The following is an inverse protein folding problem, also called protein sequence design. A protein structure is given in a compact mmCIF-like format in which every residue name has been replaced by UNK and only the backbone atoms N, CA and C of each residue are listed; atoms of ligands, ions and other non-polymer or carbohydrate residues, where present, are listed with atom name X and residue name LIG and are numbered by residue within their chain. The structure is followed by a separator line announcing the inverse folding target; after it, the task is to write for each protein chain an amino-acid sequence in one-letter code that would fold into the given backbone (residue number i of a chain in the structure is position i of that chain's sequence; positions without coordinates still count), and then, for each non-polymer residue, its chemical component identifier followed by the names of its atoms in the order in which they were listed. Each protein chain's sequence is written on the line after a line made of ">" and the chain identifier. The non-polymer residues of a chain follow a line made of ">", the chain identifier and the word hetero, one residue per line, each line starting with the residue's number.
data_IF_491781089922
#
_entry.id   IF_491781089922
#
_cell.length_a   1.000
_cell.length_b   1.000
_cell.length_c   1.000
_cell.angle_alpha   90.00
_cell.angle_beta   90.00
_cell.angle_gamma   90.00
#
_symmetry.space_group_name_H-M   'P 1'
#
loop_
_entity.id
_entity.type
_entity.pdbx_description
1 polymer ?
#
# COMPACT_ATOMS: atom_id res chain seq x y z
N UNK A 1 32.85 -9.09 -14.49
CA UNK A 1 32.00 -8.95 -15.28
C UNK A 1 31.00 -7.84 -15.24
N UNK A 2 31.45 -6.57 -15.97
CA UNK A 2 30.86 -5.53 -16.06
C UNK A 2 29.74 -5.20 -16.41
N UNK A 3 28.87 -5.01 -15.11
CA UNK A 3 27.47 -4.85 -14.96
C UNK A 3 27.46 -3.21 -16.41
N UNK A 4 26.16 -3.53 -17.47
CA UNK A 4 26.22 -2.40 -18.43
C UNK A 4 25.16 -1.24 -17.62
N UNK A 5 26.13 -0.42 -17.52
CA UNK A 5 25.32 1.02 -17.26
C UNK A 5 24.29 1.50 -18.06
N UNK A 6 23.28 1.16 -18.14
CA UNK A 6 22.01 2.33 -18.49
C UNK A 6 21.68 1.92 -20.08
N UNK A 7 21.02 0.35 -19.64
CA UNK A 7 19.59 0.32 -21.08
C UNK A 7 18.64 0.87 -20.69
N UNK A 8 18.75 1.91 -21.79
CA UNK A 8 17.36 2.85 -21.92
C UNK A 8 16.23 1.92 -21.59
N UNK A 9 15.65 1.61 -20.31
CA UNK A 9 14.28 1.51 -20.05
C UNK A 9 13.27 1.80 -21.43
N UNK A 10 12.12 0.87 -22.27
CA UNK A 10 11.36 1.34 -22.54
C UNK A 10 10.11 1.23 -21.53
N UNK A 11 10.47 2.75 -20.69
CA UNK A 11 9.60 2.94 -19.64
C UNK A 11 8.18 3.19 -20.53
N UNK A 12 6.88 2.74 -20.37
CA UNK A 12 5.83 3.24 -20.80
C UNK A 12 5.65 5.22 -20.23
N UNK A 13 5.00 5.59 -20.24
CA UNK A 13 4.67 7.19 -19.66
C UNK A 13 3.20 6.62 -19.06
N UNK A 14 3.29 6.33 -17.88
CA UNK A 14 2.15 6.20 -17.15
C UNK A 14 1.48 7.60 -16.59
N UNK A 15 -0.08 8.20 -16.56
CA UNK A 15 -0.40 9.11 -15.93
C UNK A 15 -0.25 9.23 -14.16
N UNK A 16 -0.21 10.12 -13.62
CA UNK A 16 -0.02 10.14 -12.09
C UNK A 16 -1.38 10.31 -11.66
N UNK A 17 -1.82 9.03 -10.75
CA UNK A 17 -3.24 9.53 -10.26
C UNK A 17 -2.99 10.08 -8.73
N UNK A 18 -3.45 10.68 -8.01
CA UNK A 18 -3.30 11.74 -6.94
C UNK A 18 -4.41 11.54 -6.21
N UNK A 19 -5.65 11.22 -6.37
CA UNK A 19 -6.36 10.69 -5.74
C UNK A 19 -6.70 9.73 -4.73
N UNK A 20 -6.08 9.64 -3.63
CA UNK A 20 -6.43 8.26 -2.58
C UNK A 20 -7.35 8.40 -2.37
N UNK A 21 -8.37 7.37 -2.08
CA UNK A 21 -9.56 6.48 -1.28
C UNK A 21 -8.61 6.71 0.01
N UNK A 22 -7.53 5.82 0.69
CA UNK A 22 -7.62 5.98 1.98
C UNK A 22 -6.59 6.40 1.99
N UNK A 23 -5.98 7.11 3.12
CA UNK A 23 -4.70 7.40 3.87
C UNK A 23 -3.97 6.67 4.59
N UNK A 24 -2.77 5.90 4.01
CA UNK A 24 -2.47 4.85 4.38
C UNK A 24 -0.77 4.94 4.49
N UNK A 25 0.06 4.19 5.24
CA UNK A 25 1.20 4.09 5.75
C UNK A 25 1.91 3.42 4.73
N UNK A 26 3.04 3.86 4.62
CA UNK A 26 4.00 3.21 3.13
C UNK A 26 3.16 3.57 1.46
N UNK A 27 2.00 4.22 1.58
CA UNK A 27 1.44 4.66 0.15
C UNK A 27 2.60 5.14 -1.05
N UNK A 28 2.63 4.70 -2.06
CA UNK A 28 3.85 4.75 -2.96
C UNK A 28 3.17 5.75 -3.89
N UNK A 29 2.04 6.66 -4.00
CA UNK A 29 1.09 7.49 -4.66
C UNK A 29 1.60 8.56 -5.82
N UNK A 30 2.90 9.10 -5.10
CA UNK A 30 3.47 9.87 -5.62
C UNK A 30 4.36 9.34 -6.88
N UNK A 31 5.22 8.33 -6.67
CA UNK A 31 5.93 7.30 -8.02
C UNK A 31 5.29 6.36 -8.13
N UNK A 32 4.32 5.85 -8.16
CA UNK A 32 3.16 5.23 -8.63
C UNK A 32 3.42 4.63 -10.19
N UNK A 33 3.23 5.93 -10.80
CA UNK A 33 3.28 5.97 -12.22
C UNK A 33 4.38 5.32 -12.75
N UNK A 34 6.02 6.14 -11.45
CA UNK A 34 6.78 5.20 -12.70
C UNK A 34 6.71 3.63 -11.98
N UNK A 35 6.80 3.62 -11.55
CA UNK A 35 6.90 1.91 -11.09
C UNK A 35 5.54 1.19 -11.88
N UNK A 36 4.73 1.62 -12.31
CA UNK A 36 3.43 1.33 -13.42
C UNK A 36 4.17 1.42 -14.49
N UNK A 37 5.16 2.39 -15.02
CA UNK A 37 5.45 2.32 -16.31
C UNK A 37 6.58 1.09 -16.72
N UNK A 38 6.75 0.37 -15.04
CA UNK A 38 8.16 -0.14 -16.20
C UNK A 38 7.32 -2.16 -15.87
N UNK A 39 6.12 -1.95 -15.74
CA UNK A 39 5.21 -3.14 -16.22
C UNK A 39 5.39 -3.31 -17.68
N UNK A 40 5.28 -4.88 -17.65
CA UNK A 40 5.22 -5.21 -19.08
C UNK A 40 3.75 -4.30 -19.82
N UNK A 41 4.16 -4.28 -20.99
CA UNK A 41 2.86 -3.52 -21.72
C UNK A 41 1.81 -4.40 -22.08
N UNK A 42 1.59 -6.19 -21.97
CA UNK A 42 0.95 -6.66 -22.06
C UNK A 42 0.42 -7.78 -20.83
N UNK A 43 -0.17 -7.27 -20.09
CA UNK A 43 -0.39 -8.48 -18.74
C UNK A 43 -1.77 -9.13 -18.65
N UNK A 44 -1.86 -10.25 -18.38
CA UNK A 44 -3.20 -10.89 -18.04
C UNK A 44 -4.16 -10.74 -16.65
N UNK A 45 -4.37 -11.10 -15.91
CA UNK A 45 -4.48 -10.60 -14.87
C UNK A 45 -3.36 -9.88 -14.00
N UNK A 46 -4.05 -8.73 -13.32
CA UNK A 46 -2.80 -7.75 -12.17
C UNK A 46 -3.33 -8.35 -10.99
N UNK A 47 -1.82 -8.87 -9.99
CA UNK A 47 -1.90 -9.11 -8.44
C UNK A 47 -1.55 -8.16 -8.19
N UNK A 48 -2.20 -7.68 -6.85
CA UNK A 48 -1.64 -7.10 -5.68
C UNK A 48 -1.64 -7.68 -4.49
N UNK A 49 -0.44 -8.59 -3.27
CA UNK A 49 -0.92 -9.26 -2.80
C UNK A 49 -0.84 -8.44 -1.23
N UNK A 50 -0.35 -7.10 -1.21
CA UNK A 50 -0.10 -6.35 0.01
C UNK A 50 -0.81 -4.81 -0.19
N UNK A 51 -1.47 -5.08 -0.32
CA UNK A 51 -2.68 -3.70 -1.32
C UNK A 51 -2.66 -2.46 -0.35
N UNK A 52 -2.51 -2.65 0.36
CA UNK A 52 -2.66 -1.80 1.75
C UNK A 52 -3.46 -0.42 0.88
N UNK A 53 -3.36 0.56 0.36
CA UNK A 53 -3.70 1.73 0.10
C UNK A 53 -4.52 1.89 -1.59
N UNK A 54 -3.67 0.89 -2.34
CA UNK A 54 -4.07 0.22 -3.48
C UNK A 54 -3.21 1.13 -4.59
N UNK A 55 -2.29 2.05 -4.38
CA UNK A 55 -1.62 3.20 -4.73
C UNK A 55 -1.07 3.02 -6.05
N UNK A 56 0.00 1.89 -6.52
CA UNK A 56 -0.12 1.03 -7.49
C UNK A 56 -1.00 0.77 -8.72
N UNK A 57 -2.06 -0.37 -7.96
CA UNK A 57 -3.44 -0.68 -8.57
C UNK A 57 -4.07 0.69 -8.79
N UNK A 58 -4.62 1.37 -8.09
CA UNK A 58 -5.01 2.67 -8.55
C UNK A 58 -4.67 3.64 -9.95
N UNK A 59 -3.27 3.26 -9.88
CA UNK A 59 -2.79 4.02 -10.86
C UNK A 59 -2.73 3.32 -12.00
N UNK A 60 -2.08 2.14 -12.43
CA UNK A 60 -2.49 1.16 -12.97
C UNK A 60 -3.74 1.12 -13.71
N UNK A 61 -4.80 0.80 -12.87
CA UNK A 61 -6.38 0.74 -12.85
C UNK A 61 -6.58 -0.91 -14.41
N UNK A 62 -6.37 -1.34 -13.67
CA UNK A 62 -6.00 -2.46 -14.78
C UNK A 62 -7.51 -3.47 -14.93
N UNK A 63 -7.66 -3.82 -16.42
CA UNK A 63 -8.90 -4.72 -16.81
C UNK A 63 -9.06 -5.67 -15.81
N UNK A 64 -8.42 -6.16 -15.51
CA UNK A 64 -8.54 -7.42 -14.70
C UNK A 64 -7.62 -7.74 -12.86
N UNK A 65 -7.79 -7.50 -12.18
CA UNK A 65 -6.88 -8.06 -11.08
C UNK A 65 -7.99 -8.64 -9.98
N UNK A 66 -7.05 -9.43 -8.96
CA UNK A 66 -7.43 -9.94 -7.82
C UNK A 66 -6.38 -9.03 -7.04
N UNK A 67 -7.03 -8.18 -5.76
CA UNK A 67 -6.00 -7.27 -5.28
C UNK A 67 -6.27 -8.40 -3.42
N UNK A 68 -5.09 -8.06 -2.58
CA UNK A 68 -5.31 -8.77 -1.40
C UNK A 68 -4.50 -8.34 -0.64
N UNK A 69 -4.81 -8.35 0.73
CA UNK A 69 -3.94 -7.87 2.02
C UNK A 69 -4.98 -9.17 3.31
N UNK A 70 -3.64 -9.36 4.05
CA UNK A 70 -4.06 -10.06 5.39
C UNK A 70 -5.12 -9.24 6.60
N UNK A 71 -5.01 -8.37 6.42
CA UNK A 71 -5.96 -7.08 7.20
C UNK A 71 -7.38 -7.36 6.82
N UNK A 72 -8.15 -7.88 7.17
CA UNK A 72 -9.43 -8.14 7.32
C UNK A 72 -10.26 -6.71 7.32
N UNK A 73 -10.29 -5.74 8.10
CA UNK A 73 -10.84 -4.08 8.21
C UNK A 73 -10.74 -3.77 7.24
N UNK A 74 -9.31 -3.60 6.75
CA UNK A 74 -9.06 -3.00 5.04
C UNK A 74 -9.54 -3.62 3.93
N UNK A 75 -9.45 -5.03 3.81
CA UNK A 75 -10.29 -5.76 3.02
C UNK A 75 -12.03 -5.50 3.01
N UNK A 76 -12.19 -5.26 3.83
CA UNK A 76 -13.59 -4.92 4.16
C UNK A 76 -14.23 -3.51 3.47
N UNK A 77 -13.35 -2.43 3.56
CA UNK A 77 -13.66 -1.31 3.06
C UNK A 77 -13.29 -1.65 1.33
N UNK A 78 -12.82 -2.88 0.67
CA UNK A 78 -12.12 -2.45 -0.59
C UNK A 78 -13.79 -3.44 -1.43
N UNK A 79 -14.18 -4.57 -0.36
CA UNK A 79 -15.32 -5.37 -0.72
C UNK A 79 -16.39 -4.29 -0.99
N UNK A 80 -16.40 -3.24 0.45
CA UNK A 80 -18.14 -2.69 0.06
C UNK A 80 -17.58 -1.68 -1.07
N UNK A 81 -16.47 -1.12 -1.46
CA UNK A 81 -16.14 0.07 -2.29
C UNK A 81 -16.36 -0.74 -4.24
N UNK A 82 -16.53 -2.11 -3.97
CA UNK A 82 -16.89 -2.61 -4.99
C UNK A 82 -18.10 -3.13 -4.91
N UNK A 83 -19.05 -4.00 -3.72
CA UNK A 83 -20.25 -4.61 -3.89
C UNK A 83 -21.31 -3.55 -3.72
N UNK A 84 -21.03 -2.51 -2.40
CA UNK A 84 -21.83 -1.89 -1.89
C UNK A 84 -21.38 -0.46 -1.79
N UNK A 85 -20.73 0.63 -3.23
CA UNK A 85 -20.45 1.87 -2.87
C UNK A 85 -20.97 2.71 -2.25
N UNK A 86 -22.53 2.73 -2.22
CA UNK A 86 -23.62 4.27 -1.35
C UNK A 86 -23.19 3.25 0.28
N UNK A 87 -23.14 2.19 0.68
CA UNK A 87 -23.17 2.14 1.72
C UNK A 87 -21.70 2.21 2.11
N UNK A 88 -20.79 2.51 1.46
CA UNK A 88 -18.96 2.86 1.76
C UNK A 88 -19.41 4.50 2.22
N UNK A 89 -19.95 5.13 1.12
CA UNK A 89 -20.27 6.52 1.25
C UNK A 89 -21.34 6.44 2.78
N UNK A 90 -22.09 5.91 3.00
CA UNK A 90 -23.17 6.28 4.73
C UNK A 90 -22.19 5.92 5.50
N UNK A 91 -21.31 4.34 5.74
CA UNK A 91 -20.32 4.43 6.66
C UNK A 91 -19.24 5.93 6.90
N UNK A 92 -18.88 6.21 5.93
CA UNK A 92 -18.06 7.26 6.16
C UNK A 92 -18.65 8.76 6.49
N UNK A 93 -19.83 8.81 6.08
CA UNK A 93 -20.73 10.31 6.14
C UNK A 93 -20.93 10.40 7.94
N UNK A 94 -21.60 9.11 8.07
CA UNK A 94 -22.27 8.80 9.72
C UNK A 94 -21.17 9.43 10.70
N UNK A 95 -20.14 8.61 10.50
CA UNK A 95 -18.67 8.80 11.43
C UNK A 95 -18.51 10.00 11.56
N UNK A 96 -18.28 10.81 10.27
CA UNK A 96 -18.03 12.42 9.33
C UNK A 96 -19.02 13.19 10.74
N UNK A 97 -20.12 13.27 10.37
CA UNK A 97 -21.54 13.60 11.40
C UNK A 97 -21.13 13.08 12.90
N UNK A 98 -20.84 12.04 13.60
CA UNK A 98 -20.89 11.60 14.82
C UNK A 98 -19.41 13.16 15.11
N UNK A 99 -18.12 12.51 14.36
CA UNK A 99 -16.93 13.22 14.92
C UNK A 99 -17.41 15.05 14.80
N UNK A 100 -18.30 15.67 13.99
CA UNK A 100 -18.56 16.65 13.24
C UNK A 100 -19.46 17.23 14.68
N UNK A 101 -20.47 16.52 15.42
CA UNK A 101 -21.51 17.15 15.98
C UNK A 101 -20.93 17.39 17.47
N UNK A 102 -19.85 16.86 17.93
CA UNK A 102 -19.60 17.34 19.38
C UNK A 102 -17.95 17.52 19.46
N UNK A 103 -17.57 17.15 20.73
CA UNK A 103 -15.70 17.52 20.49
C UNK A 103 -15.10 16.41 19.87
N UNK A 104 -14.58 17.02 18.88
CA UNK A 104 -13.93 15.98 18.01
C UNK A 104 -12.74 14.98 18.74
N UNK A 105 -11.92 15.81 19.67
CA UNK A 105 -10.62 14.72 19.82
C UNK A 105 -11.93 13.48 20.39
N UNK A 106 -12.81 13.59 21.86
CA UNK A 106 -13.55 12.53 22.46
C UNK A 106 -14.51 11.70 21.41
N UNK A 107 -14.81 11.94 20.18
CA UNK A 107 -15.69 11.76 19.30
C UNK A 107 -14.61 10.72 18.64
N UNK A 108 -13.67 11.07 18.50
CA UNK A 108 -13.12 10.45 16.99
C UNK A 108 -12.58 8.82 18.61
N UNK A 109 -12.08 9.67 19.77
CA UNK A 109 -11.24 8.75 20.78
C UNK A 109 -12.46 7.43 21.11
N UNK A 110 -14.25 7.63 20.97
CA UNK A 110 -15.09 6.80 21.27
C UNK A 110 -15.24 5.74 19.54
N UNK A 111 -15.08 6.41 18.47
CA UNK A 111 -14.33 5.55 17.52
C UNK A 111 -13.54 4.75 17.73
N UNK A 112 -12.65 5.37 18.01
CA UNK A 112 -11.10 4.02 18.14
C UNK A 112 -11.03 3.32 19.02
N UNK A 113 -11.78 3.34 20.22
CA UNK A 113 -12.06 2.11 21.44
C UNK A 113 -13.47 1.13 20.64
N UNK A 114 -14.67 1.75 20.35
CA UNK A 114 -15.06 0.70 19.37
C UNK A 114 -14.34 0.12 18.26
N UNK A 115 -14.10 0.19 17.27
CA UNK A 115 -12.73 -0.35 16.21
C UNK A 115 -11.81 -1.23 17.52
N UNK A 116 -11.38 -0.72 18.63
CA UNK A 116 -10.34 -1.59 19.26
C UNK A 116 -10.84 -2.71 19.82
N UNK A 117 -12.17 -2.47 20.23
CA UNK A 117 -13.10 -3.93 20.78
C UNK A 117 -13.63 -4.88 19.69
N UNK A 118 -13.93 -4.28 18.47
CA UNK A 118 -14.74 -4.92 17.40
C UNK A 118 -14.11 -4.13 15.88
N UNK A 119 -12.73 -5.06 15.85
CA UNK A 119 -12.15 -4.17 14.54
C UNK A 119 -13.47 -4.52 13.17
N UNK A 120 -13.04 -3.54 12.52
CA UNK A 120 -14.10 -2.81 11.28
C UNK A 120 -13.98 -2.30 10.34
N UNK A 121 -14.12 -2.62 8.73
CA UNK A 121 -13.50 -1.50 7.94
C UNK A 121 -14.36 -0.27 8.12
N UNK A 122 -15.35 -0.07 8.52
CA UNK A 122 -16.24 1.31 8.52
C UNK A 122 -15.58 2.53 9.93
N UNK A 123 -15.18 2.15 10.74
CA UNK A 123 -14.29 2.70 11.19
C UNK A 123 -12.59 2.95 11.19
N UNK A 124 -12.33 1.96 10.89
CA UNK A 124 -11.22 1.81 10.52
C UNK A 124 -11.44 3.31 9.40
N UNK A 125 -12.33 3.33 8.55
CA UNK A 125 -12.27 4.50 7.16
C UNK A 125 -12.25 6.12 8.03
N UNK A 126 -13.18 6.20 8.68
CA UNK A 126 -13.10 7.11 9.32
C UNK A 126 -11.74 7.90 10.00
N UNK A 127 -10.84 6.52 10.76
CA UNK A 127 -9.79 6.94 11.54
C UNK A 127 -8.76 6.94 10.74
N UNK A 128 -8.36 6.30 9.34
CA UNK A 128 -7.61 6.56 8.81
C UNK A 128 -7.14 8.09 8.17
N UNK A 129 -8.61 8.40 8.25
CA UNK A 129 -8.41 10.09 7.63
C UNK A 129 -8.55 11.20 9.20
N UNK A 130 -9.02 10.60 10.09
CA UNK A 130 -8.54 11.77 11.18
C UNK A 130 -7.50 11.77 12.27
N UNK A 131 -7.06 10.43 12.16
CA UNK A 131 -6.02 10.05 12.82
C UNK A 131 -4.60 10.75 12.52
N UNK A 132 -3.49 11.68 13.40
CA UNK A 132 -2.19 12.28 13.54
C UNK A 132 -1.22 12.22 12.56
N UNK A 133 -1.70 12.87 11.38
CA UNK A 133 -0.72 12.41 10.45
C UNK A 133 -1.02 11.34 9.12
N UNK A 134 -2.54 10.66 9.13
CA UNK A 134 -3.11 10.00 8.68
C UNK A 134 -1.68 8.38 8.41
N UNK A 135 -1.98 8.65 9.77
CA UNK A 135 -0.52 6.97 9.82
C UNK A 135 -1.39 6.30 11.33
N UNK A 136 -2.05 5.13 10.21
CA UNK A 136 -2.61 4.27 11.44
C UNK A 136 -1.80 3.25 12.29
N UNK A 137 -1.15 3.16 13.45
CA UNK A 137 -0.54 2.37 14.36
C UNK A 137 -1.09 1.43 15.18
N UNK A 138 -0.45 -0.01 15.42
CA UNK A 138 -0.97 -0.98 15.88
C UNK A 138 0.00 -1.27 17.06
N UNK A 139 -0.38 -1.08 18.08
CA UNK A 139 0.69 -2.11 19.02
C UNK A 139 0.43 -2.97 19.36
N UNK A 140 2.02 -3.49 19.18
CA UNK A 140 2.50 -4.57 19.13
C UNK A 140 2.23 -5.88 20.23
N UNK A 141 1.29 -5.21 21.41
CA UNK A 141 1.34 -6.00 22.75
C UNK A 141 -0.34 -6.54 22.63
N UNK A 142 -1.00 -5.77 21.84
CA UNK A 142 -2.98 -6.10 21.83
C UNK A 142 -3.44 -5.96 20.65
N UNK A 143 -2.14 -5.39 19.29
CA UNK A 143 -2.73 -5.26 18.27
C UNK A 143 -4.27 -4.08 17.88
N UNK A 144 -4.13 -3.03 19.45
CA UNK A 144 -5.22 -1.65 19.18
C UNK A 144 -4.11 -0.52 18.46
N UNK A 145 -5.24 -0.19 17.37
CA UNK A 145 -4.99 1.44 17.17
C UNK A 145 -4.32 2.44 18.31
N UNK A 146 -3.21 2.92 18.10
CA UNK A 146 -2.46 3.95 19.49
C UNK A 146 -2.65 5.14 18.41
N UNK A 147 -2.74 5.58 17.64
CA UNK A 147 -2.53 6.68 16.89
C UNK A 147 -3.54 8.17 17.34
N UNK A 148 -3.11 8.83 17.74
CA UNK A 148 -4.37 10.32 18.24
C UNK A 148 -4.33 10.53 17.49
N UNK A 149 -6.08 11.36 18.32
CA UNK A 149 -6.53 12.62 16.47
C UNK A 149 -5.84 13.34 16.56
N UNK A 150 -5.59 13.17 15.17
CA UNK A 150 -5.14 14.54 13.87
C UNK A 150 -5.67 16.35 14.49
N UNK A 151 -5.19 17.18 14.55
CA UNK A 151 -4.98 18.46 14.42
C UNK A 151 -6.12 19.18 13.05
N UNK A 152 -6.02 18.28 12.23
CA UNK A 152 -6.82 18.74 11.00
C UNK A 152 -8.22 18.04 10.92
N UNK A 153 -9.39 18.34 10.19
CA UNK A 153 -10.20 18.30 10.49
C UNK A 153 -10.34 17.04 8.98
N UNK A 154 -11.52 15.70 9.49
CA UNK A 154 -11.63 14.76 8.15
C UNK A 154 -12.44 15.62 6.89
N UNK A 155 -11.93 15.02 5.42
CA UNK A 155 -12.12 15.66 4.56
C UNK A 155 -14.09 15.30 4.26
N UNK A 156 -14.78 16.56 3.79
CA UNK A 156 -16.54 16.72 3.78
C UNK A 156 -16.60 14.87 3.16
N UNK A 157 -18.12 14.72 3.56
CA UNK A 157 -18.99 13.64 3.06
C UNK A 157 -18.45 14.05 1.17
N UNK A 158 -18.65 15.02 0.57
CA UNK A 158 -19.29 15.07 -1.06
C UNK A 158 -17.61 14.95 -1.30
N UNK A 159 -16.58 15.04 -1.19
CA UNK A 159 -15.52 14.78 -1.20
C UNK A 159 -14.87 13.38 -1.16
N UNK A 160 -15.17 13.15 -0.21
CA UNK A 160 -15.16 11.30 -0.03
C UNK A 160 -15.65 10.87 -1.02
N UNK A 161 -17.27 11.41 -1.19
CA UNK A 161 -17.81 10.14 -2.24
C UNK A 161 -17.40 10.48 -3.50
N UNK A 162 -16.99 11.41 -4.05
CA UNK A 162 -16.58 11.69 -5.66
C UNK A 162 -15.06 10.53 -5.33
N UNK A 163 -14.66 10.24 -4.28
CA UNK A 163 -13.41 9.61 -4.40
C UNK A 163 -14.09 7.70 -4.49
N UNK A 164 -15.33 7.55 -3.76
CA UNK A 164 -15.60 6.40 -3.57
C UNK A 164 -16.37 6.23 -5.40
N UNK A 165 -17.13 7.37 -5.77
CA UNK A 165 -17.06 7.02 -7.35
C UNK A 165 -16.06 6.73 -8.30
N UNK A 166 -14.85 7.17 -8.45
CA UNK A 166 -13.54 7.44 -9.09
C UNK A 166 -12.65 5.94 -8.92
N UNK A 167 -13.04 5.49 -7.77
CA UNK A 167 -12.21 4.45 -7.36
C UNK A 167 -13.51 2.88 -7.80
N UNK A 168 -14.27 3.30 -7.04
CA UNK A 168 -15.56 2.21 -8.03
C UNK A 168 -15.23 1.97 -9.45
N UNK A 169 -15.45 2.72 -10.01
CA UNK A 169 -14.69 2.73 -11.43
C UNK A 169 -13.65 2.08 -11.78
N UNK A 170 -12.41 2.76 -11.82
CA UNK A 170 -11.25 2.04 -11.66
C UNK A 170 -10.95 0.95 -11.33
N UNK A 171 -11.92 0.74 -10.16
CA UNK A 171 -11.51 -1.20 -9.73
C UNK A 171 -12.86 -2.08 -10.06
N UNK A 172 -13.61 -1.43 -11.42
CA UNK A 172 -14.69 -2.48 -11.50
C UNK A 172 -14.35 -3.96 -11.94
N UNK A 173 -13.22 -4.34 -12.47
CA UNK A 173 -12.56 -5.58 -13.12
C UNK A 173 -11.86 -6.50 -12.08
N UNK A 174 -12.03 -6.12 -10.73
CA UNK A 174 -11.06 -6.39 -9.41
C UNK A 174 -11.59 -7.38 -8.30
N UNK A 175 -11.14 -8.35 -7.91
CA UNK A 175 -11.32 -9.22 -7.53
C UNK A 175 -10.53 -8.69 -5.64
N UNK A 176 -11.42 -8.43 -4.72
CA UNK A 176 -10.95 -7.87 -3.11
C UNK A 176 -10.92 -9.24 -2.17
N UNK A 177 -9.77 -10.01 -1.71
CA UNK A 177 -9.43 -10.94 -0.70
C UNK A 177 -8.79 -10.85 0.50
N UNK A 178 -9.09 -11.12 1.61
CA UNK A 178 -8.83 -11.58 2.48
C UNK A 178 -7.89 -12.28 2.84
N UNK A 179 -6.32 -12.27 2.44
CA UNK A 179 -6.12 -13.64 2.07
C UNK A 179 -4.67 -13.53 2.67
N UNK A 180 -3.32 -14.22 2.57
CA UNK A 180 -1.70 -14.07 2.59
C UNK A 180 -1.17 -13.97 1.52
N UNK A 181 -0.68 -13.06 1.08
CA UNK A 181 0.59 -13.01 -0.13
C UNK A 181 0.89 -14.12 -0.75
N UNK A 182 1.10 -15.75 -0.36
CA UNK A 182 1.67 -16.84 -0.78
C UNK A 182 0.48 -17.38 -1.19
N UNK A 183 -0.60 -17.58 -0.81
CA UNK A 183 -1.47 -18.18 -1.37
C UNK A 183 -2.48 -17.65 -2.43
N UNK A 184 -2.61 -15.97 -2.58
CA UNK A 184 -3.08 -15.44 -3.61
C UNK A 184 -2.05 -15.23 -4.95
N UNK A 185 -0.60 -15.54 -4.61
CA UNK A 185 0.52 -15.97 -5.56
C UNK A 185 -0.20 -16.92 -6.41
N UNK A 186 -0.30 -17.95 -5.61
CA UNK A 186 -0.33 -19.57 -6.55
C UNK A 186 -1.62 -19.08 -7.06
N UNK A 187 -2.34 -18.35 -7.05
CA UNK A 187 -3.96 -18.05 -8.23
C UNK A 187 -2.89 -17.82 -9.66
N UNK A 188 -2.06 -16.94 -10.03
CA UNK A 188 -1.63 -16.77 -10.85
C UNK A 188 -0.86 -17.08 -11.72
N UNK A 189 -1.38 -16.97 -13.12
CA UNK A 189 -1.29 -18.24 -14.32
C UNK A 189 0.44 -17.40 -14.89
N UNK A 190 0.75 -18.20 -15.73
CA UNK A 190 1.46 -17.44 -17.24
C UNK A 190 1.23 -15.80 -17.88
N UNK A 191 1.99 -15.05 -18.19
CA UNK A 191 1.76 -14.47 -18.84
C UNK A 191 1.12 -13.01 -17.47
N UNK A 192 0.74 -13.12 -16.25
CA UNK A 192 0.06 -12.46 -15.27
C UNK A 192 1.19 -11.62 -14.72
N UNK A 193 0.55 -10.36 -14.46
CA UNK A 193 1.43 -9.51 -13.49
C UNK A 193 1.59 -9.51 -11.74
N UNK A 194 2.76 -9.96 -10.72
CA UNK A 194 2.36 -9.67 -9.54
C UNK A 194 2.88 -8.32 -9.10
N UNK A 195 2.73 -7.59 -8.14
CA UNK A 195 2.81 -5.96 -7.83
C UNK A 195 3.42 -6.65 -6.12
N UNK A 196 4.30 -7.02 -5.56
CA UNK A 196 4.37 -6.83 -3.87
C UNK A 196 5.27 -5.90 -3.90
N UNK A 197 4.46 -5.32 -2.63
CA UNK A 197 5.16 -4.28 -1.55
C UNK A 197 5.28 -4.43 -0.06
N UNK A 198 5.44 -5.40 0.54
CA UNK A 198 5.65 -5.67 1.86
C UNK A 198 5.88 -5.08 2.83
N UNK A 199 5.91 -5.52 4.19
CA UNK A 199 6.31 -4.53 5.19
C UNK A 199 7.48 -4.33 5.12
N UNK A 200 7.81 -3.08 5.45
CA UNK A 200 9.43 -3.16 5.60
C UNK A 200 10.00 -3.36 6.85
N UNK A 201 11.11 -4.28 6.77
CA UNK A 201 11.28 -4.73 7.78
C UNK A 201 12.35 -3.74 9.14
N UNK A 202 12.61 -2.83 8.57
CA UNK A 202 13.19 -1.63 9.18
C UNK A 202 12.79 -0.44 9.88
N UNK A 203 11.77 -0.17 8.59
CA UNK A 203 10.47 1.41 9.02
C UNK A 203 9.11 0.95 9.40
N UNK A 204 8.84 -0.37 9.39
CA UNK A 204 7.34 -0.83 9.31
C UNK A 204 7.15 -1.37 10.12
N UNK A 205 7.68 -2.19 11.10
CA UNK A 205 7.63 -3.06 12.23
C UNK A 205 6.38 -2.58 13.08
N UNK A 206 5.67 -1.27 13.41
CA UNK A 206 4.85 -0.55 13.81
C UNK A 206 3.09 -0.75 13.11
N UNK A 207 3.38 -1.38 11.66
CA UNK A 207 2.09 -1.77 10.95
C UNK A 207 1.28 -3.10 11.09
N UNK A 208 0.80 -3.82 10.59
CA UNK A 208 -0.60 -4.99 10.83
C UNK A 208 0.30 -6.35 10.10
N UNK A 209 0.16 -7.31 10.54
CA UNK A 209 1.04 -8.55 10.08
C UNK A 209 2.61 -8.31 9.65
N UNK A 210 3.34 -7.45 10.18
CA UNK A 210 4.76 -7.22 9.89
C UNK A 210 5.11 -8.69 11.23
N UNK A 211 5.22 -8.73 12.13
CA UNK A 211 5.81 -10.05 12.50
C UNK A 211 5.59 -11.35 12.13
N UNK A 212 4.35 -11.82 11.75
CA UNK A 212 4.28 -12.53 10.51
C UNK A 212 4.55 -12.95 9.15
N UNK A 213 5.36 -11.69 8.68
CA UNK A 213 6.17 -11.42 7.36
C UNK A 213 6.93 -11.86 7.65
N UNK A 214 7.38 -12.88 6.30
CA UNK A 214 8.85 -13.43 6.20
C UNK A 214 9.18 -12.94 4.73
N UNK A 215 10.48 -12.55 4.60
CA UNK A 215 11.01 -12.00 3.34
C UNK A 215 11.34 -13.41 2.69
N UNK A 216 12.24 -14.07 3.09
CA UNK A 216 12.80 -15.27 2.48
C UNK A 216 11.16 -16.17 1.86
N UNK A 217 10.50 -16.64 2.65
CA UNK A 217 8.94 -17.00 2.05
C UNK A 217 9.00 -16.22 1.17
N UNK A 218 8.57 -15.00 1.45
CA UNK A 218 8.28 -14.21 -0.42
C UNK A 218 9.03 -14.33 -1.18
N UNK A 219 10.66 -14.42 -1.27
CA UNK A 219 11.63 -14.52 -2.49
C UNK A 219 11.29 -15.69 -2.84
N UNK A 220 10.62 -17.05 -2.26
CA UNK A 220 10.43 -18.10 -2.37
C UNK A 220 9.15 -18.72 -3.12
N UNK A 221 8.05 -17.75 -2.78
CA UNK A 221 6.91 -17.33 -3.59
C UNK A 221 7.02 -16.74 -5.02
N UNK A 222 7.73 -15.55 -5.05
CA UNK A 222 8.42 -15.53 -6.03
C UNK A 222 9.32 -15.96 -7.20
N UNK A 223 10.12 -16.61 -6.79
CA UNK A 223 10.81 -17.69 -7.21
C UNK A 223 9.52 -18.79 -8.28
N UNK A 224 8.98 -19.21 -7.40
CA UNK A 224 7.90 -20.16 -7.90
C UNK A 224 7.22 -19.45 -9.01
N UNK A 225 6.46 -18.52 -8.76
CA UNK A 225 5.69 -17.21 -10.00
C UNK A 225 6.86 -16.90 -11.03
N UNK A 226 7.82 -16.78 -11.12
CA UNK A 226 8.57 -16.57 -12.27
C UNK A 226 9.30 -18.02 -13.06
N UNK A 227 9.05 -19.32 -12.16
CA UNK A 227 8.65 -20.31 -12.73
C UNK A 227 7.88 -21.13 -13.88
N UNK A 228 6.83 -20.35 -13.19
CA UNK A 228 5.57 -20.48 -14.38
C UNK A 228 5.52 -19.69 -15.05
N UNK A 229 6.45 -18.44 -15.35
CA UNK A 229 6.22 -17.63 -16.57
C UNK A 229 5.42 -16.43 -15.94
N UNK A 230 4.83 -16.28 -14.46
CA UNK A 230 4.78 -15.14 -14.37
C UNK A 230 5.62 -14.02 -13.80
N UNK A 231 5.09 -12.85 -14.48
CA UNK A 231 5.82 -11.45 -14.06
C UNK A 231 5.92 -10.79 -12.65
N UNK A 232 6.67 -10.34 -11.78
CA UNK A 232 7.09 -10.09 -10.28
C UNK A 232 7.43 -9.26 -10.44
N UNK A 233 7.33 -8.19 -9.87
CA UNK A 233 8.09 -6.94 -9.21
C UNK A 233 7.92 -6.90 -8.05
N UNK A 234 9.40 -7.00 -7.43
CA UNK A 234 9.15 -6.34 -5.89
C UNK A 234 9.77 -5.35 -5.67
N UNK A 235 9.04 -4.72 -4.54
CA UNK A 235 9.53 -3.24 -4.05
C UNK A 235 10.12 -3.43 -2.41
N UNK A 236 11.26 -2.98 -2.71
CA UNK A 236 11.63 -3.06 -0.83
C UNK A 236 12.29 -2.06 -0.66
N UNK A 237 13.11 -1.61 0.47
CA UNK A 237 14.08 -0.38 0.89
C UNK A 237 15.37 -0.72 0.19
N UNK A 238 15.60 0.28 -0.64
CA UNK A 238 16.77 0.63 -1.28
C UNK A 238 18.33 0.72 -0.94
N UNK A 239 17.92 2.38 0.06
CA UNK A 239 18.73 2.84 0.33
C UNK A 239 18.41 3.89 1.70
N UNK A 240 19.20 3.82 3.19
CA UNK A 240 19.18 4.49 3.71
C UNK A 240 20.36 5.58 4.01
N UNK A 241 20.07 7.06 4.18
CA UNK A 241 20.96 7.67 4.68
C UNK A 241 22.09 8.52 3.20
N UNK A 242 21.53 9.27 2.63
CA UNK A 242 22.37 9.81 1.21
C UNK A 242 23.21 9.20 0.32
N UNK A 243 22.65 7.56 0.22
CA UNK A 243 23.22 6.59 -0.80
C UNK A 243 24.36 6.05 0.15
N UNK A 244 24.76 6.20 1.38
CA UNK A 244 25.90 5.40 2.14
C UNK A 244 25.70 3.73 2.78
N UNK A 245 24.12 3.51 2.88
CA UNK A 245 24.17 2.30 3.13
C UNK A 245 22.99 1.32 2.47
N UNK A 246 23.25 1.19 1.57
CA UNK A 246 22.54 -0.50 0.71
C UNK A 246 22.11 -0.95 1.47
N UNK A 247 20.86 -1.25 1.61
CA UNK A 247 20.02 -1.97 2.46
C UNK A 247 20.69 -3.56 2.15
N UNK A 248 21.96 -4.14 2.67
CA UNK A 248 21.98 -5.91 2.05
C UNK A 248 20.81 -6.87 2.56
N UNK A 249 20.37 -7.13 1.52
CA UNK A 249 18.95 -8.21 1.36
C UNK A 249 19.38 -8.68 0.76
N UNK A 250 19.97 -10.11 1.60
CA UNK A 250 20.30 -11.52 0.81
C UNK A 250 19.08 -12.03 -0.65
N UNK A 251 19.49 -11.08 -2.17
CA UNK A 251 18.36 -11.79 -2.79
C UNK A 251 19.39 -12.78 -3.62
N UNK A 252 18.41 -13.80 -3.99
CA UNK A 252 19.23 -15.07 -4.54
C UNK A 252 19.46 -14.56 -5.99
N UNK A 253 20.83 -15.10 -5.86
CA UNK A 253 21.18 -15.21 -7.60
C UNK A 253 20.23 -15.07 -8.71
N UNK A 254 20.44 -14.86 -9.54
CA UNK A 254 19.28 -14.77 -10.41
C UNK A 254 17.56 -15.19 -10.19
N UNK A 255 17.41 -15.08 -9.16
CA UNK A 255 15.97 -14.67 -9.00
C UNK A 255 15.29 -13.25 -10.04
N UNK A 256 15.83 -11.98 -10.18
CA UNK A 256 15.57 -10.86 -10.45
C UNK A 256 16.15 -10.48 -12.04
N UNK A 257 16.12 -10.26 -13.05
CA UNK A 257 16.52 -9.87 -14.26
C UNK A 257 16.85 -8.59 -14.00
N UNK A 258 16.44 -7.51 -13.58
CA UNK A 258 16.49 -6.36 -13.52
C UNK A 258 16.36 -5.92 -12.08
N UNK A 259 16.76 -4.88 -12.17
CA UNK A 259 16.87 -3.83 -10.86
C UNK A 259 16.76 -2.50 -11.19
N UNK A 260 15.86 -1.40 -10.69
CA UNK A 260 15.84 -0.27 -10.56
C UNK A 260 15.50 0.41 -9.34
N UNK A 261 16.13 2.32 -9.20
CA UNK A 261 16.21 2.36 -8.29
C UNK A 261 15.13 3.77 -8.60
N UNK A 262 14.16 4.02 -7.74
CA UNK A 262 12.73 4.35 -7.48
C UNK A 262 12.92 6.02 -6.78
N UNK A 263 13.03 7.39 -7.15
CA UNK A 263 13.43 8.22 -5.97
C UNK A 263 11.97 8.58 -5.46
N UNK A 264 12.20 7.72 -4.03
CA UNK A 264 10.79 7.95 -3.02
C UNK A 264 10.81 9.16 -2.31
N UNK A 265 11.53 9.98 -2.52
CA UNK A 265 11.67 11.02 -2.19
C UNK A 265 11.75 11.06 -0.24
N UNK A 266 11.29 12.46 0.42
CA UNK A 266 11.74 11.62 1.87
C UNK A 266 10.83 11.14 2.58
N UNK A 267 11.12 10.06 3.77
CA UNK A 267 10.36 9.41 4.21
C UNK A 267 8.98 10.33 4.93
N UNK A 268 7.98 9.91 5.08
CA UNK A 268 7.14 10.37 6.08
C UNK A 268 7.16 10.21 7.92
N UNK A 269 7.33 8.42 7.86
CA UNK A 269 7.57 7.44 8.77
C UNK A 269 8.61 8.08 9.52
N UNK A 270 9.58 7.84 8.88
CA UNK A 270 11.31 8.99 9.92
C UNK A 270 10.99 10.02 10.35
N UNK A 271 10.62 11.11 9.61
CA UNK A 271 9.59 12.52 9.92
C UNK A 271 8.83 12.31 11.01
N UNK A 272 8.09 11.48 11.51
CA UNK A 272 7.27 11.15 12.62
C UNK A 272 8.20 10.40 13.39
N UNK A 273 8.65 9.39 13.39
CA UNK A 273 9.90 9.22 14.43
C UNK A 273 10.86 10.26 15.02
N UNK A 274 11.20 11.22 14.54
CA UNK A 274 11.97 12.23 14.56
C UNK A 274 11.23 13.45 15.16
N UNK A 275 10.09 13.47 15.76
CA UNK A 275 9.16 14.62 16.34
C UNK A 275 9.82 16.15 15.37
N UNK A 276 9.30 15.95 14.13
CA UNK A 276 8.95 16.99 13.51
C UNK A 276 10.22 17.95 12.95
N UNK A 277 11.46 17.41 12.98
CA UNK A 277 12.75 18.07 12.59
C UNK A 277 12.69 17.48 11.10
N UNK A 278 13.41 18.53 10.20
CA UNK A 278 13.92 18.67 8.79
C UNK A 278 14.54 17.57 8.42
N UNK A 279 14.02 16.64 7.34
CA UNK A 279 15.09 15.36 6.41
C UNK A 279 15.28 16.54 5.66
N UNK A 280 16.27 17.54 5.63
CA UNK A 280 16.78 17.91 4.73
C UNK A 280 17.80 17.25 3.63
N UNK A 281 18.34 16.09 4.22
CA UNK A 281 19.43 15.39 3.91
C UNK A 281 19.05 14.26 3.34
N UNK A 282 18.54 13.97 3.83
CA UNK A 282 17.77 11.81 3.49
C UNK A 282 16.82 11.85 2.18
N UNK A 283 17.35 11.66 1.16
CA UNK A 283 16.50 10.65 0.33
C UNK A 283 16.48 9.63 0.43
N UNK A 284 15.34 8.81 0.25
CA UNK A 284 15.03 7.39 0.35
C UNK A 284 14.63 6.91 -0.95
N UNK A 285 15.21 6.09 -1.17
CA UNK A 285 15.20 5.45 -3.12
C UNK A 285 14.40 4.11 -2.96
N UNK A 286 13.44 3.86 -2.91
CA UNK A 286 12.96 2.21 -3.28
C UNK A 286 13.56 1.11 -4.20
N UNK A 287 14.10 0.64 -3.89
CA UNK A 287 14.67 -0.98 -5.03
C UNK A 287 13.49 -1.34 -5.74
N UNK A 288 13.06 -1.42 -7.09
CA UNK A 288 12.83 -2.17 -7.73
C UNK A 288 13.47 -3.34 -7.91
N UNK A 289 12.71 -4.71 -8.24
CA UNK A 289 13.34 -5.78 -8.37
C UNK A 289 12.29 -6.33 -9.63
N UNK A 290 12.67 -6.94 -10.99
CA UNK A 290 11.64 -7.18 -11.67
C UNK A 290 12.24 -8.79 -12.48
N UNK A 291 11.21 -9.48 -12.23
CA UNK A 291 12.05 -11.08 -12.72
C UNK A 291 12.05 -11.31 -14.46
N UNK A 292 11.78 -10.52 -14.97
CA UNK A 292 11.91 -9.97 -16.45
C UNK A 292 12.85 -8.32 -16.84
#
# INVERSE_FOLDING_TARGET
>A
MQLALFAATESRVVTPYKTQLLKWVGNKQRFAHEIAGLFPEKIGTYFEPFLGSGAVFGTLAPERAIASDVFQPLIEIWQTLHEAPERLKEWYAERWHYVTSGEKVARYEDIKARYNADPNGADLLLISRTCYGGVVRFRQADGYISTPCGVHDPIKPASFFFRVDEWHRRTEGTEFVAMDYDAVMREANPGDLVYCDPPYSHSQAILYGAQSFSLDKLLQSIAHCKRRGVYVVLSIDGTKRSGDLICDIPIPEGLFEREVFVNCGRSMLKRFQMGGRTLENEVVADRLLLTY
#
